data_IF_720186158617
#
_entry.id   IF_720186158617
#
_cell.length_a   1.000
_cell.length_b   1.000
_cell.length_c   1.000
_cell.angle_alpha   90.00
_cell.angle_beta   90.00
_cell.angle_gamma   90.00
#
_symmetry.space_group_name_H-M   'P 1'
#
loop_
_entity.id
_entity.type
_entity.pdbx_description
1 polymer ?
#
# COMPACT_ATOMS: atom_id res chain seq x y z
N UNK A 1 8.74 24.51 21.44
CA UNK A 1 7.86 25.17 19.86
C UNK A 1 7.68 26.50 20.39
N UNK A 2 8.09 27.06 19.20
CA UNK A 2 7.35 28.46 19.41
C UNK A 2 6.28 28.70 19.91
N UNK A 3 5.48 29.81 20.57
CA UNK A 3 4.17 29.83 21.49
C UNK A 3 2.96 29.79 20.34
N UNK A 4 3.25 30.16 18.87
CA UNK A 4 2.22 29.72 18.31
C UNK A 4 1.95 28.50 17.69
N UNK A 5 2.80 27.45 17.82
CA UNK A 5 2.45 26.21 17.74
C UNK A 5 2.27 25.20 18.85
N UNK A 6 1.88 25.88 20.01
CA UNK A 6 1.78 24.85 21.12
C UNK A 6 0.18 24.57 21.31
N UNK A 7 0.30 22.94 21.48
CA UNK A 7 -0.83 22.17 21.21
C UNK A 7 -1.48 21.73 19.80
N UNK A 8 -0.31 22.37 18.67
CA UNK A 8 -0.70 22.16 17.33
C UNK A 8 0.20 20.66 17.09
N UNK A 9 0.00 20.17 15.91
CA UNK A 9 1.06 19.41 14.69
C UNK A 9 0.28 19.21 13.50
N UNK A 10 1.31 19.29 12.63
CA UNK A 10 1.14 19.09 11.66
C UNK A 10 1.72 17.35 10.68
N UNK A 11 0.83 16.92 10.22
CA UNK A 11 1.25 15.50 9.88
C UNK A 11 0.84 15.34 8.44
N UNK A 12 2.00 14.65 7.61
CA UNK A 12 1.87 14.91 6.76
C UNK A 12 1.88 13.33 5.94
N UNK A 13 0.75 13.01 5.25
CA UNK A 13 1.24 11.55 4.46
C UNK A 13 1.46 12.01 2.96
N UNK A 14 2.18 10.81 2.98
CA UNK A 14 3.54 10.90 1.86
C UNK A 14 2.59 9.62 1.52
N UNK A 15 4.21 9.29 0.44
CA UNK A 15 3.91 7.87 -0.15
C UNK A 15 5.21 7.08 -0.01
N UNK A 16 5.53 5.76 -0.23
CA UNK A 16 6.83 5.06 -0.29
C UNK A 16 7.51 5.02 -1.55
N UNK A 17 6.33 5.44 -2.92
CA UNK A 17 6.94 5.87 -4.04
C UNK A 17 8.42 7.03 -4.16
N UNK A 18 8.42 7.78 -3.26
CA UNK A 18 9.28 8.62 -3.33
C UNK A 18 10.54 7.82 -2.98
N UNK A 19 10.80 7.10 -2.38
CA UNK A 19 11.92 6.20 -2.40
C UNK A 19 12.51 5.43 -3.52
N UNK A 20 11.81 5.73 -4.64
CA UNK A 20 11.96 5.00 -5.92
C UNK A 20 11.82 3.85 -6.40
N UNK A 21 12.63 2.59 -6.73
CA UNK A 21 12.22 1.34 -6.57
C UNK A 21 13.45 0.74 -6.12
N UNK A 22 12.81 -0.43 -6.18
CA UNK A 22 13.43 -1.51 -5.61
C UNK A 22 14.15 -2.79 -6.50
N UNK A 23 15.28 -3.04 -6.29
CA UNK A 23 15.63 -4.66 -7.39
C UNK A 23 14.70 -5.49 -6.65
N UNK A 24 14.17 -6.62 -7.87
CA UNK A 24 14.48 -7.98 -7.03
C UNK A 24 15.40 -9.05 -7.33
N UNK A 25 15.50 -9.06 -6.11
CA UNK A 25 16.92 -10.27 -6.04
C UNK A 25 16.53 -11.40 -5.95
N UNK A 26 14.80 -12.18 -5.83
CA UNK A 26 14.35 -12.78 -5.91
C UNK A 26 13.19 -13.10 -7.12
N UNK A 27 13.22 -12.92 -8.37
CA UNK A 27 12.04 -12.93 -9.02
C UNK A 27 11.43 -14.33 -9.31
N UNK A 28 12.29 -15.63 -9.04
CA UNK A 28 11.67 -16.87 -8.66
C UNK A 28 11.10 -17.10 -7.37
N UNK A 29 10.58 -16.16 -6.40
CA UNK A 29 10.35 -16.31 -4.95
C UNK A 29 8.96 -17.32 -4.70
N UNK A 30 9.06 -17.30 -3.57
CA UNK A 30 7.91 -18.32 -2.61
C UNK A 30 6.74 -17.78 -3.51
N UNK A 31 6.33 -19.26 -4.06
CA UNK A 31 4.48 -19.19 -4.53
C UNK A 31 3.66 -18.69 -3.56
N UNK A 32 2.60 -17.76 -3.78
CA UNK A 32 1.62 -17.23 -3.49
C UNK A 32 0.64 -18.65 -3.34
N UNK A 33 -0.52 -18.55 -2.45
CA UNK A 33 -1.18 -17.48 -1.48
C UNK A 33 0.24 -17.59 -0.40
N UNK A 34 0.90 -16.65 0.18
CA UNK A 34 1.17 -17.39 1.42
C UNK A 34 0.14 -17.09 2.74
N UNK A 35 0.08 -18.87 2.71
CA UNK A 35 -1.14 -19.33 3.97
C UNK A 35 -0.65 -18.98 5.23
N UNK A 36 0.79 -18.73 5.75
CA UNK A 36 0.88 -19.16 7.32
C UNK A 36 0.90 -17.59 8.15
N UNK A 37 0.44 -17.58 9.01
CA UNK A 37 0.96 -17.20 10.05
C UNK A 37 2.12 -16.93 10.16
N UNK A 38 2.81 -17.15 9.21
CA UNK A 38 4.36 -16.83 9.34
C UNK A 38 5.18 -15.05 9.80
N UNK A 39 5.86 -14.88 11.00
CA UNK A 39 6.11 -13.82 11.41
C UNK A 39 6.28 -12.93 10.39
N UNK A 40 6.36 -11.56 10.04
CA UNK A 40 6.36 -10.75 8.89
C UNK A 40 7.80 -10.29 8.77
N UNK A 41 8.93 -10.92 9.43
CA UNK A 41 9.84 -10.94 8.72
C UNK A 41 10.52 -11.67 7.98
N UNK A 42 9.49 -13.33 7.80
CA UNK A 42 9.94 -14.25 6.45
C UNK A 42 9.04 -13.74 5.63
N UNK A 43 8.12 -12.77 5.33
CA UNK A 43 7.26 -12.42 3.94
C UNK A 43 8.45 -11.23 3.32
N UNK A 44 8.85 -9.87 4.40
CA UNK A 44 9.73 -9.37 3.37
C UNK A 44 11.23 -9.74 2.86
N UNK A 45 11.44 -11.00 2.31
CA UNK A 45 12.18 -11.57 1.82
C UNK A 45 12.18 -12.31 0.51
N UNK A 46 10.47 -11.91 0.67
CA UNK A 46 10.23 -12.78 -0.68
C UNK A 46 11.11 -12.64 -1.75
N UNK A 47 10.93 -11.30 -2.13
CA UNK A 47 11.12 -10.84 -3.55
C UNK A 47 12.34 -9.85 -3.25
N UNK A 48 13.20 -9.52 -2.70
CA UNK A 48 14.49 -9.32 -2.49
C UNK A 48 14.84 -8.78 -0.87
N UNK A 49 16.28 -8.79 -0.81
CA UNK A 49 16.68 -8.41 0.26
C UNK A 49 16.68 -7.02 0.85
N UNK A 50 16.48 -5.75 -0.23
CA UNK A 50 16.60 -4.54 0.23
C UNK A 50 14.94 -3.46 0.49
N UNK A 51 14.96 -2.93 1.46
CA UNK A 51 13.52 -2.30 1.85
C UNK A 51 13.99 -0.96 2.07
N UNK A 52 12.96 0.00 2.08
CA UNK A 52 12.81 1.38 2.13
C UNK A 52 12.87 1.95 3.21
N UNK A 53 13.65 2.11 4.10
CA UNK A 53 14.06 3.03 5.77
C UNK A 53 13.74 4.10 5.61
N UNK A 54 13.71 5.17 6.53
CA UNK A 54 13.33 6.57 7.06
C UNK A 54 14.65 7.02 6.99
N UNK A 55 15.55 6.32 6.46
CA UNK A 55 16.71 6.93 6.04
C UNK A 55 17.01 7.02 4.48
N UNK A 56 16.74 5.91 3.78
CA UNK A 56 16.26 5.72 2.45
C UNK A 56 15.94 7.42 1.81
N UNK A 57 17.40 7.45 1.15
CA UNK A 57 17.62 8.69 -0.13
C UNK A 57 16.30 8.54 -0.70
N UNK A 58 15.57 9.87 -1.10
CA UNK A 58 14.55 10.10 -2.20
C UNK A 58 14.80 9.74 -3.02
N UNK A 59 14.30 9.27 -4.37
CA UNK A 59 14.88 9.15 -5.98
C UNK A 59 13.56 8.22 -6.73
N UNK A 60 12.99 9.87 -6.47
CA UNK A 60 11.12 9.54 -7.48
C UNK A 60 11.13 9.53 -8.84
N UNK A 61 10.63 8.54 -9.64
CA UNK A 61 10.47 7.91 -10.79
C UNK A 61 9.35 8.72 -11.66
N UNK A 62 8.69 9.08 -11.11
CA UNK A 62 6.82 9.66 -11.51
C UNK A 62 7.21 11.03 -11.54
N UNK A 63 6.41 12.19 -12.13
CA UNK A 63 6.23 13.16 -11.81
C UNK A 63 4.89 13.36 -10.32
N UNK A 64 4.07 11.91 -10.47
CA UNK A 64 3.77 12.34 -8.99
C UNK A 64 4.26 12.12 -7.80
N UNK A 65 5.73 10.91 -7.98
CA UNK A 65 6.06 10.88 -6.85
C UNK A 65 7.33 12.17 -6.48
N UNK A 66 7.73 12.44 -7.59
CA UNK A 66 9.09 13.77 -7.34
C UNK A 66 7.71 15.48 -6.62
N UNK A 67 5.86 14.90 -7.23
CA UNK A 67 5.57 15.89 -6.85
C UNK A 67 5.69 15.80 -4.88
N UNK A 68 5.14 14.63 -4.67
CA UNK A 68 5.12 14.40 -2.92
C UNK A 68 6.59 13.72 -2.81
N UNK A 69 7.91 13.52 -2.95
CA UNK A 69 9.00 14.31 -2.37
C UNK A 69 9.57 15.69 -2.02
N UNK A 70 8.67 16.26 -3.52
CA UNK A 70 8.81 18.10 -2.78
C UNK A 70 8.15 18.52 -2.43
N UNK A 71 6.80 17.59 -1.64
CA UNK A 71 5.88 17.98 -0.57
C UNK A 71 6.41 17.86 0.82
N UNK A 72 7.26 16.51 0.68
CA UNK A 72 7.78 15.77 2.18
C UNK A 72 9.09 17.04 2.37
N UNK A 73 9.98 17.32 1.59
CA UNK A 73 10.73 18.33 1.72
C UNK A 73 10.43 19.59 2.07
N UNK A 74 9.44 20.35 1.90
CA UNK A 74 9.46 21.53 2.31
C UNK A 74 8.40 21.55 3.57
N UNK A 75 7.82 20.10 4.23
CA UNK A 75 7.29 20.04 5.81
C UNK A 75 8.51 20.21 6.48
N UNK A 76 9.81 19.35 5.62
CA UNK A 76 11.07 19.22 6.80
C UNK A 76 11.62 20.54 7.08
N UNK A 77 11.87 21.09 5.72
CA UNK A 77 12.21 22.53 5.45
C UNK A 77 11.42 23.56 6.84
N UNK A 78 10.07 24.09 6.61
CA UNK A 78 9.03 24.39 7.62
C UNK A 78 9.22 23.93 8.85
N UNK A 79 9.62 22.70 9.31
CA UNK A 79 10.58 22.75 10.71
C UNK A 79 11.83 23.30 10.76
N UNK A 80 13.02 23.23 10.03
CA UNK A 80 14.08 23.03 10.58
C UNK A 80 14.11 24.87 10.52
N UNK A 81 13.39 25.75 9.32
CA UNK A 81 13.48 27.14 9.49
C UNK A 81 12.46 28.39 10.38
N UNK A 82 11.06 27.32 10.45
CA UNK A 82 10.18 28.30 11.57
C UNK A 82 9.85 27.13 12.85
N UNK A 83 10.59 26.40 13.04
CA UNK A 83 10.03 25.47 14.44
C UNK A 83 8.54 24.82 14.34
N UNK A 84 7.83 24.77 13.17
CA UNK A 84 6.80 24.30 12.95
C UNK A 84 6.59 22.59 13.37
N UNK A 85 5.82 21.99 14.08
CA UNK A 85 5.52 20.83 14.90
C UNK A 85 5.30 19.73 13.82
N UNK A 86 6.09 19.30 12.99
CA UNK A 86 6.00 18.47 11.59
C UNK A 86 6.04 16.87 11.65
N UNK A 87 5.36 16.15 11.29
CA UNK A 87 5.69 14.75 11.22
C UNK A 87 5.25 14.50 9.79
N UNK A 88 6.23 13.63 8.84
CA UNK A 88 5.94 12.90 7.62
C UNK A 88 6.07 11.50 7.71
N UNK A 89 4.89 11.15 7.48
CA UNK A 89 4.74 9.76 6.51
C UNK A 89 4.55 8.92 5.29
N UNK A 90 5.24 8.37 4.98
CA UNK A 90 5.57 7.22 4.13
C UNK A 90 4.82 6.02 4.26
N UNK A 91 3.69 5.61 3.26
CA UNK A 91 3.01 4.51 3.26
C UNK A 91 2.88 3.64 2.33
N UNK A 92 2.59 2.53 2.31
CA UNK A 92 2.39 1.51 1.27
C UNK A 92 1.68 1.75 0.31
N UNK A 93 1.00 1.05 -0.05
CA UNK A 93 -0.39 0.66 -1.46
C UNK A 93 -1.54 0.12 -0.25
N UNK A 94 -2.34 1.13 -0.29
CA UNK A 94 -3.53 0.79 0.78
C UNK A 94 -4.63 -0.17 -0.03
N UNK A 95 -5.59 -0.62 0.47
CA UNK A 95 -6.66 -1.52 0.28
C UNK A 95 -7.94 -1.73 1.17
N UNK A 96 -9.07 -1.71 0.86
CA UNK A 96 -10.18 -1.34 2.33
C UNK A 96 -11.29 -0.88 1.32
N UNK A 97 -12.31 -0.72 2.32
CA UNK A 97 -13.62 0.06 2.22
C UNK A 97 -13.16 1.63 1.96
N UNK A 98 -13.99 2.21 0.78
CA UNK A 98 -14.35 3.40 0.26
C UNK A 98 -12.83 3.64 -0.37
N UNK A 99 -12.06 3.30 -0.70
CA UNK A 99 -11.23 3.07 -1.92
C UNK A 99 -11.60 3.91 -3.02
N UNK A 100 -11.20 4.38 -3.67
CA UNK A 100 -11.98 5.70 -4.97
C UNK A 100 -12.21 3.89 -6.21
N UNK A 101 -13.20 4.41 -6.77
CA UNK A 101 -13.54 2.95 -7.63
C UNK A 101 -12.89 2.91 -8.93
N UNK A 102 -12.03 3.95 -8.96
CA UNK A 102 -10.60 3.86 -10.41
C UNK A 102 -9.61 3.22 -9.79
N UNK A 103 -9.32 2.68 -8.89
CA UNK A 103 -8.42 2.08 -8.04
C UNK A 103 -8.02 0.56 -8.45
N UNK A 104 -7.04 -0.08 -8.57
CA UNK A 104 -7.15 -1.54 -8.83
C UNK A 104 -8.16 -2.29 -8.44
N UNK A 105 -8.29 -2.59 -6.92
CA UNK A 105 -8.85 -3.57 -6.03
C UNK A 105 -10.41 -3.18 -6.27
N UNK A 106 -10.94 -1.89 -6.18
CA UNK A 106 -12.66 -1.71 -6.39
C UNK A 106 -12.74 -1.79 -7.71
N UNK A 107 -11.98 -1.22 -8.49
CA UNK A 107 -12.12 -1.54 -9.80
C UNK A 107 -12.15 -3.23 -10.49
N UNK A 108 -11.75 -4.06 -10.21
CA UNK A 108 -11.78 -5.00 -10.40
C UNK A 108 -12.89 -6.21 -9.46
N UNK A 109 -13.04 -5.47 -8.79
CA UNK A 109 -14.29 -6.24 -8.09
C UNK A 109 -15.68 -5.57 -9.06
N UNK A 110 -15.56 -4.11 -9.52
CA UNK A 110 -16.70 -4.32 -10.09
C UNK A 110 -16.38 -4.40 -11.95
N UNK A 111 -15.46 -4.89 -12.17
CA UNK A 111 -15.48 -5.23 -13.32
C UNK A 111 -15.68 -7.01 -13.06
N UNK A 112 -15.25 -8.06 -12.47
CA UNK A 112 -15.50 -8.96 -11.97
C UNK A 112 -17.42 -9.44 -12.05
N UNK A 113 -17.64 -8.31 -11.37
CA UNK A 113 -19.63 -8.42 -10.95
C UNK A 113 -20.06 -8.19 -12.09
N UNK A 114 -19.36 -7.52 -13.14
CA UNK A 114 -20.23 -7.30 -14.30
C UNK A 114 -19.62 -7.92 -15.53
N UNK A 115 -18.61 -9.18 -15.10
CA UNK A 115 -18.13 -10.09 -16.17
C UNK A 115 -17.08 -9.10 -17.46
N UNK A 116 -16.23 -7.80 -16.85
CA UNK A 116 -15.83 -6.93 -17.91
C UNK A 116 -14.75 -7.31 -17.78
N UNK A 117 -13.97 -7.04 -18.93
CA UNK A 117 -12.15 -7.00 -18.67
C UNK A 117 -11.53 -6.78 -17.85
N UNK A 118 -10.28 -7.28 -17.30
CA UNK A 118 -9.62 -6.99 -16.32
C UNK A 118 -8.16 -6.49 -16.54
N UNK A 119 -7.94 -5.15 -17.26
CA UNK A 119 -6.68 -4.74 -17.29
C UNK A 119 -5.66 -4.76 -17.11
N UNK A 120 -4.48 -5.99 -17.15
CA UNK A 120 -3.08 -5.82 -16.03
C UNK A 120 -2.01 -5.14 -17.27
N UNK A 121 -1.45 -4.46 -16.37
CA UNK A 121 -0.08 -3.78 -17.03
C UNK A 121 1.20 -4.77 -17.39
N UNK A 122 1.38 -4.94 -18.18
CA UNK A 122 2.83 -5.09 -18.61
C UNK A 122 2.54 -7.31 -18.53
N UNK A 123 3.06 -7.71 -17.54
CA UNK A 123 2.48 -9.35 -17.49
C UNK A 123 2.35 -9.33 -16.03
N UNK A 124 2.22 -8.23 -14.78
CA UNK A 124 1.72 -7.96 -13.83
C UNK A 124 2.68 -8.58 -12.52
N UNK A 125 4.03 -8.41 -13.44
CA UNK A 125 4.99 -8.98 -12.66
C UNK A 125 5.81 -7.81 -11.07
N UNK A 126 5.15 -6.95 -11.51
CA UNK A 126 5.26 -5.41 -10.03
C UNK A 126 4.70 -5.59 -9.22
N UNK A 127 5.68 -5.83 -8.11
CA UNK A 127 5.36 -6.28 -6.41
C UNK A 127 5.04 -5.04 -6.32
N UNK A 128 4.23 -5.21 -5.08
CA UNK A 128 3.75 -3.81 -3.71
C UNK A 128 3.49 -4.76 -2.81
N UNK A 129 3.55 -3.83 -2.09
CA UNK A 129 3.17 -4.11 -0.27
C UNK A 129 1.93 -3.50 -0.04
N UNK A 130 1.36 -4.17 0.51
CA UNK A 130 -0.46 -3.80 0.37
C UNK A 130 -1.06 -3.73 2.28
N UNK A 131 -1.23 -2.63 2.35
CA UNK A 131 -1.95 -2.38 3.98
C UNK A 131 -3.29 -2.69 3.53
N UNK A 132 -3.98 -2.75 5.04
CA UNK A 132 -5.26 -2.37 5.04
C UNK A 132 -5.73 -1.66 5.63
N UNK A 133 -6.69 -0.64 4.94
CA UNK A 133 -7.10 0.76 5.51
C UNK A 133 -7.17 1.27 7.14
N UNK A 134 -7.66 0.12 7.63
CA UNK A 134 -7.74 0.66 9.01
C UNK A 134 -6.80 0.37 9.68
N UNK A 135 -5.93 -0.47 9.70
CA UNK A 135 -4.43 -0.39 9.71
C UNK A 135 -3.77 0.78 9.32
N UNK A 136 -3.90 1.12 8.49
CA UNK A 136 -3.25 2.96 8.16
C UNK A 136 -3.78 3.81 8.88
N UNK A 137 -5.07 3.99 9.15
CA UNK A 137 -5.93 4.92 10.08
C UNK A 137 -5.52 5.18 11.43
N UNK A 138 -5.26 3.73 12.14
CA UNK A 138 -4.60 3.37 13.49
C UNK A 138 -3.20 3.52 13.43
N UNK A 139 -2.50 3.95 12.40
CA UNK A 139 -1.19 3.81 12.80
C UNK A 139 -1.04 5.82 12.59
N UNK A 140 -1.86 6.29 11.86
CA UNK A 140 -2.39 8.05 11.63
C UNK A 140 -2.21 8.65 13.07
N UNK A 141 -3.30 7.49 13.24
CA UNK A 141 -3.63 8.30 14.97
C UNK A 141 -2.43 8.19 16.29
N UNK A 142 -2.01 6.99 16.19
CA UNK A 142 -0.99 6.73 16.94
C UNK A 142 -0.06 7.51 16.93
N UNK A 143 0.81 7.64 15.54
CA UNK A 143 1.66 8.67 15.06
C UNK A 143 1.25 9.79 15.32
N UNK A 144 0.02 10.71 15.26
CA UNK A 144 -0.71 12.02 15.65
C UNK A 144 -0.35 12.31 16.94
N UNK A 145 -0.43 11.26 18.00
CA UNK A 145 -0.69 11.83 19.08
C UNK A 145 0.69 11.19 19.87
N UNK A 146 1.23 10.32 19.70
CA UNK A 146 2.73 9.78 20.36
C UNK A 146 3.84 9.74 19.33
N UNK A 147 3.74 9.80 18.38
CA UNK A 147 4.61 9.76 17.54
C UNK A 147 5.61 11.44 17.75
N UNK A 148 6.97 11.49 17.82
CA UNK A 148 7.94 12.14 17.65
C UNK A 148 7.97 13.67 16.72
N UNK A 149 8.00 14.52 17.03
CA UNK A 149 7.96 16.30 15.99
C UNK A 149 9.61 15.53 15.08
N UNK A 150 9.23 16.44 14.32
CA UNK A 150 10.73 16.54 13.17
C UNK A 150 10.84 14.84 12.62
N UNK A 151 10.15 13.76 13.08
CA UNK A 151 10.60 12.66 12.55
C UNK A 151 9.89 11.52 11.26
N UNK A 152 10.34 11.05 10.53
CA UNK A 152 9.75 10.65 9.61
C UNK A 152 9.04 9.24 9.88
N UNK A 153 8.33 8.23 9.48
CA UNK A 153 7.67 7.19 10.21
C UNK A 153 7.01 6.50 8.43
N UNK A 154 7.49 5.24 8.48
CA UNK A 154 6.87 4.75 7.42
C UNK A 154 6.41 3.40 8.09
N UNK A 155 4.75 3.26 7.22
CA UNK A 155 3.46 2.50 7.40
C UNK A 155 3.61 1.30 6.27
N UNK A 156 3.42 0.23 6.63
CA UNK A 156 3.66 -0.95 5.81
C UNK A 156 2.54 -2.13 5.99
N UNK A 157 2.45 -2.91 5.24
CA UNK A 157 1.62 -4.01 5.49
C UNK A 157 2.54 -5.19 5.56
N UNK A 158 3.81 -5.63 5.62
CA UNK A 158 4.54 -6.46 5.16
C UNK A 158 3.92 -7.50 4.42
N UNK A 159 3.34 -6.92 3.91
CA UNK A 159 2.37 -7.56 2.68
C UNK A 159 3.03 -7.71 1.22
N UNK A 160 4.08 -8.35 0.76
CA UNK A 160 4.64 -8.01 -0.95
C UNK A 160 3.83 -8.93 -1.70
N UNK A 161 3.04 -8.53 -2.79
CA UNK A 161 2.35 -9.55 -3.51
C UNK A 161 2.79 -8.51 -5.46
N UNK A 162 2.98 -9.79 -6.41
CA UNK A 162 2.85 -9.66 -7.37
C UNK A 162 1.53 -8.81 -8.01
N UNK A 163 1.24 -8.09 -8.85
CA UNK A 163 -0.06 -7.62 -9.12
C UNK A 163 -0.82 -8.42 -9.98
N UNK A 164 -0.23 -9.50 -10.23
CA UNK A 164 -1.23 -10.83 -11.40
C UNK A 164 -1.35 -11.71 -10.05
N UNK A 165 -0.83 -12.16 -8.96
CA UNK A 165 -1.56 -12.86 -8.17
C UNK A 165 -2.39 -12.19 -7.12
N UNK A 166 -2.60 -10.73 -7.03
CA UNK A 166 -3.60 -9.93 -6.13
C UNK A 166 -4.85 -10.41 -7.13
N UNK A 167 -4.30 -10.20 -8.17
CA UNK A 167 -5.75 -9.88 -9.51
C UNK A 167 -6.66 -11.38 -9.19
N UNK A 168 -5.76 -12.91 -8.77
CA UNK A 168 -6.33 -13.42 -8.95
C UNK A 168 -7.16 -14.29 -7.52
N UNK A 169 -6.70 -13.85 -6.46
CA UNK A 169 -7.03 -13.77 -5.04
C UNK A 169 -8.22 -13.40 -4.98
N UNK A 170 -8.52 -11.87 -5.48
CA UNK A 170 -9.20 -11.01 -5.85
C UNK A 170 -10.93 -11.69 -6.68
N UNK A 171 -10.00 -12.26 -7.71
CA UNK A 171 -11.06 -13.21 -8.22
C UNK A 171 -11.74 -14.11 -8.00
N UNK A 172 -10.72 -14.75 -7.34
CA UNK A 172 -11.26 -16.02 -6.61
C UNK A 172 -12.03 -15.74 -5.63
N UNK A 173 -11.90 -14.83 -4.89
CA UNK A 173 -12.79 -14.14 -3.87
C UNK A 173 -14.08 -13.91 -4.16
N UNK A 174 -14.75 -12.91 -4.68
CA UNK A 174 -15.58 -12.40 -6.15
C UNK A 174 -16.42 -13.62 -6.16
N UNK A 175 -15.62 -14.51 -7.32
CA UNK A 175 -16.55 -15.35 -7.22
C UNK A 175 -17.19 -16.55 -6.40
N UNK A 176 -16.49 -17.01 -5.48
CA UNK A 176 -16.76 -17.59 -4.54
C UNK A 176 -17.79 -16.78 -3.80
N UNK A 177 -17.87 -15.40 -3.13
CA UNK A 177 -19.03 -14.44 -2.54
C UNK A 177 -19.99 -14.33 -3.46
N UNK A 178 -19.98 -14.15 -4.49
CA UNK A 178 -21.11 -13.99 -5.76
C UNK A 178 -21.64 -15.45 -6.26
N UNK A 179 -21.51 -16.86 -5.76
CA UNK A 179 -21.76 -17.85 -5.52
C UNK A 179 -21.61 -18.55 -6.84
N UNK A 180 -20.49 -18.65 -7.66
CA UNK A 180 -19.45 -19.04 -8.63
C UNK A 180 -18.93 -19.82 -8.23
N UNK A 181 -17.99 -20.52 -9.42
CA UNK A 181 -16.21 -21.76 -8.94
C UNK A 181 -15.80 -20.59 -8.82
N UNK A 182 -15.03 -21.05 -8.14
CA UNK A 182 -13.80 -20.18 -7.36
C UNK A 182 -12.77 -20.50 -8.63
N UNK A 183 -12.03 -19.01 -9.73
CA UNK A 183 -11.80 -18.96 -10.78
C UNK A 183 -12.61 -19.16 -11.84
N UNK A 184 -13.76 -18.55 -11.74
CA UNK A 184 -14.64 -18.96 -12.94
C UNK A 184 -14.17 -17.60 -14.10
N UNK A 185 -13.97 -16.49 -13.15
CA UNK A 185 -13.69 -15.11 -14.00
C UNK A 185 -12.49 -15.32 -14.19
N UNK A 186 -11.30 -16.24 -14.39
CA UNK A 186 -9.74 -15.82 -14.45
C UNK A 186 -9.42 -15.40 -16.23
N UNK A 187 -10.20 -15.90 -17.32
CA UNK A 187 -10.46 -15.29 -18.33
C UNK A 187 -10.66 -14.21 -18.83
N UNK A 188 -11.12 -13.46 -17.68
CA UNK A 188 -11.19 -11.69 -18.15
C UNK A 188 -10.06 -11.14 -17.79
N UNK A 189 -9.08 -11.72 -17.31
CA UNK A 189 -7.53 -11.41 -17.28
C UNK A 189 -7.20 -10.89 -18.85
N UNK A 190 -7.00 -9.24 -19.14
CA UNK A 190 -6.63 -8.80 -20.19
C UNK A 190 -5.07 -8.30 -20.42
N UNK A 191 -3.85 -8.47 -20.46
CA UNK A 191 -2.73 -7.92 -20.36
C UNK A 191 -2.81 -6.95 -21.34
N UNK A 192 -2.00 -5.80 -20.76
CA UNK A 192 -2.20 -4.78 -22.28
C UNK A 192 -0.67 -3.89 -22.14
N UNK A 193 -0.42 -3.02 -22.56
CA UNK A 193 1.15 -2.03 -22.16
C UNK A 193 1.27 -1.88 -21.16
N UNK A 194 2.45 -2.11 -20.85
CA UNK A 194 2.99 -1.64 -19.08
C UNK A 194 3.08 -0.26 -19.84
N UNK A 195 3.08 0.71 -17.96
CA UNK A 195 3.23 2.23 -18.10
C UNK A 195 4.39 2.17 -18.62
N UNK A 196 5.11 3.83 -18.55
CA UNK A 196 5.84 3.95 -19.11
C UNK A 196 6.50 4.49 -17.09
N UNK A 197 8.06 4.12 -16.90
CA UNK A 197 8.39 4.29 -15.49
C UNK A 197 7.85 3.68 -14.92
N UNK A 198 6.87 2.26 -14.87
CA UNK A 198 6.65 2.15 -13.81
C UNK A 198 7.17 0.57 -13.09
N UNK A 199 7.77 1.11 -11.68
CA UNK A 199 8.83 0.59 -10.94
C UNK A 199 8.52 -0.82 -10.59
N UNK A 200 9.52 -1.31 -10.26
CA UNK A 200 9.66 -3.11 -10.49
C UNK A 200 8.84 -3.13 -8.92
N UNK A 201 9.31 -2.79 -7.68
CA UNK A 201 9.12 -3.41 -6.44
C UNK A 201 9.20 -2.12 -5.49
N UNK A 202 7.86 -1.94 -4.71
CA UNK A 202 8.43 -1.53 -3.12
C UNK A 202 7.69 -2.16 -2.27
N UNK A 203 8.90 -2.22 -1.77
CA UNK A 203 8.79 -2.56 -0.23
C UNK A 203 9.34 -1.80 0.84
N UNK A 204 8.46 -1.45 2.04
CA UNK A 204 8.65 -0.35 3.21
C UNK A 204 8.85 -1.01 4.06
N UNK A 205 9.69 -0.55 5.39
CA UNK A 205 10.43 -1.37 6.47
C UNK A 205 9.75 -0.76 7.93
N UNK A 206 8.61 -0.56 8.25
CA UNK A 206 7.70 -0.34 9.61
C UNK A 206 8.34 -0.49 10.91
N UNK A 207 9.55 -1.34 10.84
CA UNK A 207 10.33 -1.74 11.97
C UNK A 207 10.49 -0.10 13.16
N UNK A 208 10.57 0.81 12.35
CA UNK A 208 10.69 2.28 13.81
C UNK A 208 9.15 1.99 14.38
N UNK A 209 8.26 2.20 13.18
CA UNK A 209 6.99 2.29 14.01
C UNK A 209 6.28 1.47 14.99
N UNK A 210 7.02 -0.13 14.99
CA UNK A 210 6.76 -1.00 15.17
C UNK A 210 7.19 -0.86 16.93
N UNK A 211 8.46 -0.57 17.17
CA UNK A 211 9.68 -0.85 17.94
C UNK A 211 8.96 0.67 19.05
N UNK A 212 9.06 2.05 18.67
CA UNK A 212 8.90 2.80 19.15
C UNK A 212 6.93 3.02 19.74
N UNK A 213 6.57 2.89 19.25
CA UNK A 213 4.88 3.01 19.23
C UNK A 213 4.42 1.99 19.72
N UNK A 214 4.47 0.70 19.19
CA UNK A 214 3.91 -0.65 19.18
C UNK A 214 3.06 -0.88 18.08
N UNK A 215 2.96 -0.03 17.03
CA UNK A 215 2.33 -0.60 16.28
C UNK A 215 2.26 -1.94 15.26
N UNK A 216 1.20 -2.56 15.04
CA UNK A 216 1.54 -3.38 13.99
C UNK A 216 0.14 -3.76 13.03
N UNK A 217 0.47 -4.53 11.68
CA UNK A 217 -1.00 -4.83 11.34
C UNK A 217 -1.55 -6.12 11.83
N UNK A 218 -2.52 -5.35 11.62
CA UNK A 218 -3.71 -6.35 11.95
C UNK A 218 -4.45 -7.63 11.33
N UNK A 219 -3.94 -7.65 10.14
CA UNK A 219 -4.66 -8.19 9.23
C UNK A 219 -3.12 -8.79 7.69
N UNK A 220 -3.47 -9.85 7.68
CA UNK A 220 -3.26 -10.17 6.32
C UNK A 220 -3.83 -10.24 5.24
N UNK A 221 -3.61 -9.77 3.47
CA UNK A 221 -4.13 -9.50 2.54
C UNK A 221 -4.95 -10.28 2.40
N UNK A 222 -5.01 -11.81 2.61
CA UNK A 222 -5.69 -13.01 2.22
C UNK A 222 -6.98 -12.11 3.23
N UNK A 223 -7.11 -11.98 4.53
CA UNK A 223 -7.98 -11.98 5.24
C UNK A 223 -8.69 -10.19 4.95
N UNK A 224 -8.08 -9.36 4.78
CA UNK A 224 -8.60 -8.17 4.28
C UNK A 224 -9.43 -7.69 3.49
N UNK A 225 -8.44 -8.68 2.18
CA UNK A 225 -9.70 -8.96 0.91
C UNK A 225 -10.56 -9.31 0.66
N UNK A 226 -10.94 -10.32 1.94
CA UNK A 226 -12.30 -10.85 2.21
C UNK A 226 -13.04 -9.95 2.54
N UNK A 227 -12.89 -9.13 3.69
CA UNK A 227 -13.26 -8.30 4.12
C UNK A 227 -13.84 -7.28 3.40
N UNK A 228 -12.77 -6.85 2.31
CA UNK A 228 -12.96 -5.46 1.51
C UNK A 228 -14.02 -5.75 0.60
N UNK A 229 -13.51 -6.76 -0.35
CA UNK A 229 -14.56 -7.96 -1.15
C UNK A 229 -16.16 -7.37 -0.94
N UNK A 230 -16.43 -7.77 0.13
CA UNK A 230 -18.04 -8.36 1.06
C UNK A 230 -18.32 -6.65 1.44
N UNK A 231 -17.81 -6.11 1.75
CA UNK A 231 -17.82 -4.49 1.75
C UNK A 231 -18.68 -3.86 0.60
N UNK A 232 -17.91 -4.06 -0.61
CA UNK A 232 -17.88 -3.44 -2.09
C UNK A 232 -19.72 -4.31 -2.60
N UNK A 233 -19.09 -5.49 -2.13
CA UNK A 233 -20.62 -6.08 -2.92
C UNK A 233 -21.87 -5.73 -2.11
N UNK A 234 -21.61 -5.20 -0.99
CA UNK A 234 -22.99 -4.72 0.32
C UNK A 234 -23.26 -2.93 -0.10
N UNK A 235 -21.91 -2.77 -0.82
CA UNK A 235 -21.75 -0.82 -1.18
C UNK A 235 -21.98 -0.84 -2.57
N UNK A 236 -22.63 -1.59 -3.22
CA UNK A 236 -22.22 -1.33 -4.92
C UNK A 236 -22.40 -0.18 -5.38
N UNK A 237 -23.64 0.81 -4.67
CA UNK A 237 -23.75 2.50 -5.03
C UNK A 237 -22.13 3.04 -5.08
N UNK A 238 -21.40 2.31 -4.06
CA UNK A 238 -20.18 3.17 -4.20
C UNK A 238 -19.40 2.86 -5.25
N UNK A 239 -19.34 1.85 -5.97
CA UNK A 239 -18.46 1.13 -6.74
C UNK A 239 -19.68 1.81 -8.61
N UNK A 240 -20.54 2.21 -8.49
CA UNK A 240 -21.56 2.92 -9.65
C UNK A 240 -21.92 4.29 -9.57
N UNK A 241 -21.33 5.15 -9.29
CA UNK A 241 -21.06 6.55 -9.33
C UNK A 241 -18.98 6.97 -9.70
#
# INVERSE_FOLDING_TARGET
>A
LPEKYEGKRFYHISTDEVYGALQMTHPEGIEPPFTTKASSAKHHEAYGEDFFLETTKYNPHSPYSASKAGSDHFVRAFHDTYGMPTIVTNCSNNYGPYQFPEKLIPLFINNIRHRKPLPVYGKGENVRDWLFVEDHARAIDLIFHEGKVAETYNIGGFNEWKNIDIIKVVINTVDRLLGRKEGEDLDLITFVTDRLGHDARYAIDSTKLQRELGWEPSLQFEEGIEKTVRWYLDNQEWLDN
#
